data_IF_013619603105
#
_entry.id   IF_013619603105
#
_cell.length_a   1.000
_cell.length_b   1.000
_cell.length_c   1.000
_cell.angle_alpha   90.00
_cell.angle_beta   90.00
_cell.angle_gamma   90.00
#
_symmetry.space_group_name_H-M   'P 1'
#
loop_
_entity.id
_entity.type
_entity.pdbx_description
1 polymer ?
#
# COMPACT_ATOMS: atom_id res chain seq x y z
N UNK A 1 -4.75 13.42 -7.64
CA UNK A 1 -4.78 12.38 -6.89
C UNK A 1 -6.20 12.33 -6.91
N UNK A 2 -6.49 10.65 -7.01
CA UNK A 2 -7.66 10.14 -7.01
C UNK A 2 -8.07 9.82 -5.42
N UNK A 3 -7.30 9.73 -4.86
CA UNK A 3 -7.90 9.18 -3.26
C UNK A 3 -6.98 10.48 -2.98
N UNK A 4 -7.61 11.65 -2.25
CA UNK A 4 -7.24 12.98 -2.27
C UNK A 4 -6.91 12.33 -0.08
N UNK A 5 -7.73 11.53 0.28
CA UNK A 5 -7.12 11.45 1.54
C UNK A 5 -6.33 10.84 2.34
N UNK A 6 -5.01 10.07 0.98
CA UNK A 6 -4.50 9.07 0.81
C UNK A 6 -2.94 9.81 1.57
N UNK A 7 -2.51 9.86 2.91
CA UNK A 7 -1.29 10.74 3.30
C UNK A 7 0.18 10.15 2.67
N UNK A 8 1.22 10.85 2.91
CA UNK A 8 2.60 10.49 2.29
C UNK A 8 2.91 9.74 2.68
N UNK A 9 3.00 9.10 4.01
CA UNK A 9 3.35 7.70 4.54
C UNK A 9 2.53 6.57 3.68
N UNK A 10 1.29 6.69 3.63
CA UNK A 10 0.77 5.49 2.86
C UNK A 10 0.85 5.97 1.11
N UNK A 11 1.33 6.53 0.85
CA UNK A 11 2.07 6.78 -0.47
C UNK A 11 3.31 6.01 -0.16
N UNK A 12 3.83 6.10 0.70
CA UNK A 12 5.37 5.22 0.41
C UNK A 12 4.63 3.62 0.81
N UNK A 13 4.26 3.07 1.78
CA UNK A 13 3.73 2.29 1.93
C UNK A 13 3.31 1.52 0.87
N UNK A 14 2.59 1.92 -0.07
CA UNK A 14 2.00 1.57 -1.52
C UNK A 14 3.08 1.29 -2.16
N UNK A 15 4.17 2.31 -2.13
CA UNK A 15 5.39 2.00 -3.10
C UNK A 15 6.23 0.81 -2.56
N UNK A 16 6.15 0.69 -1.30
CA UNK A 16 7.11 -0.93 -0.66
C UNK A 16 6.71 -1.89 -1.14
N UNK A 17 4.98 -1.64 -1.26
CA UNK A 17 4.23 -2.77 -1.08
C UNK A 17 4.55 -2.89 -2.77
N UNK A 18 4.26 -2.32 -3.91
CA UNK A 18 4.56 -2.89 -5.34
C UNK A 18 6.31 -3.49 -5.32
N UNK A 19 7.16 -3.16 -3.98
CA UNK A 19 8.54 -3.56 -4.64
C UNK A 19 8.29 -5.12 -3.92
N UNK A 20 7.44 -5.62 -3.62
CA UNK A 20 7.11 -6.76 -2.77
C UNK A 20 7.96 -6.94 -1.54
N UNK A 21 8.13 -5.84 -1.07
CA UNK A 21 8.60 -5.88 0.50
C UNK A 21 7.59 -6.60 1.50
N UNK A 22 8.13 -7.28 2.21
CA UNK A 22 7.14 -7.70 3.39
C UNK A 22 7.07 -6.94 4.71
N UNK A 23 6.14 -6.97 5.03
CA UNK A 23 5.71 -5.91 6.46
C UNK A 23 6.98 -5.92 7.36
N UNK A 24 8.12 -7.09 7.06
CA UNK A 24 9.00 -6.71 8.13
C UNK A 24 10.31 -5.81 7.82
N UNK A 25 10.19 -6.07 6.81
CA UNK A 25 11.12 -5.00 5.57
C UNK A 25 10.85 -3.92 5.48
N UNK A 26 9.38 -3.10 5.07
CA UNK A 26 9.18 -2.41 5.16
C UNK A 26 9.53 -1.10 6.40
N UNK A 27 9.15 -2.47 8.01
CA UNK A 27 8.96 -2.16 8.88
C UNK A 27 10.37 -1.30 9.33
N UNK A 28 11.54 -2.36 9.09
CA UNK A 28 12.99 -2.08 9.23
C UNK A 28 12.97 -0.89 8.12
N UNK A 29 12.85 -0.45 7.21
CA UNK A 29 13.03 0.44 6.20
C UNK A 29 12.87 2.30 6.96
N UNK A 30 11.23 1.85 7.79
CA UNK A 30 11.26 2.87 7.97
C UNK A 30 11.59 3.35 9.60
N UNK A 31 12.08 2.21 9.98
CA UNK A 31 12.35 2.30 11.63
C UNK A 31 11.23 2.66 12.33
N UNK A 32 9.87 1.44 12.11
CA UNK A 32 8.84 1.45 12.61
C UNK A 32 8.82 -0.30 13.06
N UNK A 33 7.65 -0.29 14.00
CA UNK A 33 7.22 -1.70 14.64
C UNK A 33 6.36 -2.62 13.62
N UNK A 34 6.85 -3.96 13.17
CA UNK A 34 5.86 -4.11 12.42
C UNK A 34 4.29 -4.10 12.79
N UNK A 35 3.53 -3.74 13.67
CA UNK A 35 2.49 -3.95 13.84
C UNK A 35 1.85 -2.54 12.89
N UNK A 36 2.88 -1.45 13.73
CA UNK A 36 2.23 -0.24 12.93
C UNK A 36 1.80 -0.22 11.33
N UNK A 37 2.85 -1.07 10.63
CA UNK A 37 2.92 -1.73 9.33
C UNK A 37 1.54 -2.32 9.02
N UNK A 38 0.91 -3.14 9.60
CA UNK A 38 -0.51 -3.66 9.31
C UNK A 38 -1.27 -2.93 10.15
N UNK A 39 -1.46 -2.01 10.68
CA UNK A 39 -1.95 -1.37 10.89
C UNK A 39 -2.37 -0.22 10.34
N UNK A 40 -1.19 0.55 9.37
CA UNK A 40 -1.31 1.08 8.10
C UNK A 40 -1.68 0.68 7.20
N UNK A 41 -1.59 -0.58 6.75
CA UNK A 41 -1.75 -1.54 5.63
C UNK A 41 -3.54 -1.64 5.45
N UNK A 42 -3.93 -1.66 6.97
CA UNK A 42 -5.31 -1.70 7.23
C UNK A 42 -6.02 -0.59 6.51
N UNK A 43 -5.32 0.45 7.10
CA UNK A 43 -6.13 1.70 6.87
C UNK A 43 -5.90 2.17 5.60
N UNK A 44 -5.38 1.55 4.85
CA UNK A 44 -4.56 2.03 3.31
C UNK A 44 -6.00 1.36 2.38
N UNK A 45 -6.30 -0.04 3.13
CA UNK A 45 -7.10 -0.84 2.64
C UNK A 45 -8.57 -0.14 2.69
N UNK A 46 -8.98 0.32 4.01
CA UNK A 46 -10.35 0.63 3.93
C UNK A 46 -10.22 2.32 3.52
N UNK A 47 -9.16 3.08 2.60
CA UNK A 47 -9.51 4.36 2.31
C UNK A 47 -9.53 4.14 0.53
N UNK A 48 -8.96 2.90 0.28
CA UNK A 48 -9.40 2.18 -1.04
C UNK A 48 -10.60 1.76 -1.36
N UNK A 49 -11.56 1.47 -0.19
CA UNK A 49 -12.67 0.28 -0.41
C UNK A 49 -12.59 -0.94 -0.64
N UNK A 50 -11.60 -1.64 -0.76
CA UNK A 50 -10.97 -3.10 -0.55
C UNK A 50 -11.24 -3.52 0.95
N UNK A 51 -11.75 -5.09 0.47
CA UNK A 51 -11.91 -5.54 1.88
C UNK A 51 -11.03 -6.56 2.66
N UNK A 52 -10.92 -7.32 3.51
CA UNK A 52 -10.20 -7.90 3.97
C UNK A 52 -9.44 -9.07 3.77
N UNK A 53 -10.13 -9.38 2.24
CA UNK A 53 -9.47 -10.68 1.78
C UNK A 53 -8.66 -10.21 0.38
N UNK A 54 -8.61 -8.83 0.30
CA UNK A 54 -7.91 -8.49 -0.88
C UNK A 54 -6.68 -8.03 -0.76
N UNK A 55 -5.97 -8.93 -1.66
CA UNK A 55 -4.28 -8.75 -1.00
C UNK A 55 -3.64 -7.33 -1.87
N UNK A 56 -3.57 -5.94 -0.97
CA UNK A 56 -3.26 -4.54 -1.24
C UNK A 56 -2.20 -4.55 -2.12
N UNK A 57 -0.87 -5.95 -1.92
CA UNK A 57 -0.28 -5.72 -3.08
C UNK A 57 -0.23 -5.88 -4.46
N UNK A 58 -1.18 -7.16 -4.83
CA UNK A 58 -1.66 -6.97 -5.97
C UNK A 58 -2.98 -6.44 -6.53
N UNK A 59 -3.54 -5.51 -5.89
CA UNK A 59 -4.31 -4.94 -5.94
C UNK A 59 -3.59 -3.32 -6.88
N UNK A 60 -2.67 -3.23 -6.24
CA UNK A 60 -1.82 -1.95 -6.41
C UNK A 60 -0.98 -2.37 -7.71
N UNK A 61 -0.46 -3.14 -7.83
CA UNK A 61 0.67 -3.71 -9.25
C UNK A 61 -0.52 -4.14 -10.10
N UNK A 62 -1.89 -4.26 -10.07
CA UNK A 62 -3.01 -4.18 -10.83
C UNK A 62 -3.26 -2.95 -11.61
N UNK A 63 -3.50 -1.62 -10.29
CA UNK A 63 -3.44 -0.43 -11.39
C UNK A 63 -2.48 0.31 -11.65
N UNK A 64 -1.30 -0.47 -10.94
CA UNK A 64 -0.36 0.52 -11.61
C UNK A 64 0.24 -0.30 -13.49
N UNK A 65 -0.55 -1.46 -13.73
CA UNK A 65 -0.48 -2.04 -15.01
C UNK A 65 -1.32 -1.42 -15.68
N UNK A 66 -2.72 -1.36 -14.96
CA UNK A 66 -3.56 -0.60 -15.98
C UNK A 66 -3.07 0.94 -16.47
N UNK A 67 -2.59 1.84 -15.59
CA UNK A 67 -2.47 3.29 -15.65
C UNK A 67 -1.06 3.00 -16.66
N UNK A 68 0.09 1.96 -16.78
CA UNK A 68 0.41 2.09 -17.84
C UNK A 68 -0.04 1.83 -19.08
N UNK A 69 -0.74 0.91 -19.69
CA UNK A 69 -1.17 0.54 -20.30
C UNK A 69 -2.51 2.26 -21.06
N UNK A 70 -2.80 2.48 -19.80
CA UNK A 70 -3.23 4.14 -20.60
C UNK A 70 -2.67 5.30 -21.11
N UNK A 71 -0.99 4.99 -20.92
CA UNK A 71 -0.15 6.00 -21.38
C UNK A 71 -0.34 5.49 -22.92
#
# INVERSE_FOLDING_TARGET
TIYPDISEKEIRLAAFLRMNLTTKEIAATLNVLPDSILKSKYRLKKKLGLDKETDLASFLNTLWTIQLLDL
#
